data_IF_566673022379
#
_entry.id   IF_566673022379
#
_cell.length_a   1.000
_cell.length_b   1.000
_cell.length_c   1.000
_cell.angle_alpha   90.00
_cell.angle_beta   90.00
_cell.angle_gamma   90.00
#
_symmetry.space_group_name_H-M   'P 1'
#
loop_
_entity.id
_entity.type
_entity.pdbx_description
1 polymer ?
#
# COMPACT_ATOMS: atom_id res chain seq x y z
N UNK A 1 1.96 -17.97 6.85
CA UNK A 1 0.56 -17.96 6.75
C UNK A 1 0.68 -17.35 5.42
N UNK A 2 0.23 -18.22 4.18
CA UNK A 2 0.18 -16.90 3.17
C UNK A 2 -1.21 -16.45 3.23
N UNK A 3 -0.88 -15.31 3.40
CA UNK A 3 -2.44 -14.60 2.83
C UNK A 3 -2.87 -14.34 1.80
N UNK A 4 -3.75 -14.59 1.19
CA UNK A 4 -4.96 -14.53 0.16
C UNK A 4 -5.86 -13.36 -0.05
N UNK A 5 -5.68 -12.67 -1.00
CA UNK A 5 -6.77 -11.41 -1.26
C UNK A 5 -7.86 -12.65 -1.84
N UNK A 6 -8.89 -11.96 -1.58
CA UNK A 6 -10.28 -12.69 -1.93
C UNK A 6 -11.14 -11.19 -3.04
N UNK A 7 -11.63 -11.74 -4.25
CA UNK A 7 -12.45 -10.59 -4.88
C UNK A 7 -11.30 -9.49 -5.49
N UNK A 8 -11.50 -8.56 -5.93
CA UNK A 8 -10.76 -7.08 -6.28
C UNK A 8 -10.36 -6.87 -5.22
N UNK A 9 -9.15 -7.72 -4.50
CA UNK A 9 -8.97 -6.86 -3.28
C UNK A 9 -7.10 -7.16 -3.33
N UNK A 10 -6.32 -6.04 -3.32
CA UNK A 10 -4.63 -6.14 -3.16
C UNK A 10 -4.77 -5.89 -1.72
N UNK A 11 -3.27 -6.58 -1.13
CA UNK A 11 -3.11 -6.43 -0.03
C UNK A 11 -1.23 -6.12 -0.49
N UNK A 12 -1.33 -5.00 0.68
CA UNK A 12 -0.04 -3.54 0.24
C UNK A 12 0.62 -3.56 1.26
N UNK A 13 1.82 -3.64 1.47
CA UNK A 13 2.62 -3.09 2.39
C UNK A 13 3.22 -1.83 2.54
N UNK A 14 2.46 -0.66 3.55
CA UNK A 14 3.08 0.62 3.74
C UNK A 14 4.52 0.40 3.42
N UNK A 15 4.96 1.28 2.75
CA UNK A 15 6.32 1.59 2.61
C UNK A 15 7.18 2.63 3.79
N UNK A 16 8.16 2.41 4.27
CA UNK A 16 8.46 3.43 5.37
C UNK A 16 7.83 5.32 5.00
N UNK A 17 8.11 6.12 5.84
CA UNK A 17 7.55 7.57 5.45
C UNK A 17 9.30 8.22 4.81
N UNK A 18 9.58 8.93 4.38
CA UNK A 18 10.70 9.37 3.56
C UNK A 18 10.97 10.47 5.07
N UNK A 19 12.14 10.57 5.23
CA UNK A 19 12.75 11.10 6.74
C UNK A 19 13.22 12.67 5.77
N UNK A 20 13.56 12.36 5.19
CA UNK A 20 14.08 13.80 3.94
C UNK A 20 13.49 14.17 2.97
N UNK A 21 12.96 15.65 3.31
CA UNK A 21 12.33 16.48 1.92
C UNK A 21 13.81 16.52 0.79
N UNK A 22 13.01 16.26 -0.40
CA UNK A 22 13.96 16.92 -1.49
C UNK A 22 15.23 18.03 -1.19
N UNK A 23 14.38 19.32 -0.04
CA UNK A 23 15.86 20.10 0.21
C UNK A 23 16.35 19.96 1.46
N UNK A 24 16.57 18.37 1.97
CA UNK A 24 17.49 17.81 2.69
C UNK A 24 16.49 18.20 4.54
N UNK A 25 15.48 18.79 4.49
CA UNK A 25 15.23 19.09 5.65
C UNK A 25 14.52 17.83 6.62
N UNK A 26 15.23 17.70 8.06
CA UNK A 26 14.62 15.97 8.55
C UNK A 26 13.71 16.17 9.01
N UNK A 27 12.38 14.93 8.73
CA UNK A 27 10.99 15.13 9.38
C UNK A 27 11.12 14.20 10.58
N UNK A 28 10.50 15.25 11.91
CA UNK A 28 10.84 14.63 12.90
C UNK A 28 9.72 13.08 13.08
N UNK A 29 9.97 12.28 13.62
CA UNK A 29 9.19 10.91 13.75
C UNK A 29 7.37 11.67 14.14
N UNK A 30 7.48 12.40 15.38
CA UNK A 30 5.39 12.95 15.54
C UNK A 30 4.99 13.27 14.23
N UNK A 31 5.53 14.17 13.43
CA UNK A 31 5.22 14.67 12.36
C UNK A 31 5.15 14.19 11.19
N UNK A 32 5.36 13.00 11.03
CA UNK A 32 5.73 11.67 9.70
C UNK A 32 3.87 11.20 9.81
N UNK A 33 3.40 12.10 8.47
CA UNK A 33 2.54 11.73 7.55
C UNK A 33 2.52 9.84 7.32
N UNK A 34 1.03 9.18 7.52
CA UNK A 34 0.98 7.88 6.34
C UNK A 34 1.54 7.97 5.28
N UNK A 35 2.19 7.05 5.18
CA UNK A 35 2.66 7.07 3.45
C UNK A 35 1.71 6.67 2.84
N UNK A 36 0.88 7.13 1.95
CA UNK A 36 0.04 6.87 0.78
C UNK A 36 0.74 5.77 -0.31
N UNK A 37 1.80 5.70 -0.47
CA UNK A 37 2.29 4.29 -1.10
C UNK A 37 2.85 3.31 -0.45
N UNK A 38 3.14 2.48 -1.11
CA UNK A 38 3.32 0.59 -0.97
C UNK A 38 3.38 0.39 -1.44
N UNK A 39 4.29 -1.32 -1.17
CA UNK A 39 4.26 -2.24 -2.10
C UNK A 39 3.49 -3.06 -2.78
N UNK A 40 2.77 -3.81 -3.42
CA UNK A 40 1.94 -4.70 -3.74
C UNK A 40 2.76 -6.36 -3.25
N UNK A 41 2.12 -6.93 -1.80
CA UNK A 41 2.37 -8.49 -2.01
C UNK A 41 1.22 -9.57 -2.13
N UNK A 42 -0.05 -9.19 -2.54
CA UNK A 42 -0.48 -10.23 -3.61
C UNK A 42 -1.84 -9.00 -4.14
N UNK A 43 -2.30 -9.78 -5.35
CA UNK A 43 -3.32 -9.28 -6.07
C UNK A 43 -4.55 -10.42 -5.80
N UNK A 44 -6.25 -10.06 -5.51
CA UNK A 44 -6.91 -10.81 -6.05
C UNK A 44 -7.52 -11.25 -7.44
N UNK A 45 -7.91 -12.15 -7.32
CA UNK A 45 -8.52 -12.84 -8.67
C UNK A 45 -9.52 -11.42 -9.80
N UNK A 46 -9.71 -10.47 -9.16
CA UNK A 46 -10.11 -9.40 -10.12
C UNK A 46 -11.98 -9.29 -9.44
N UNK A 47 -12.31 -8.11 -9.60
CA UNK A 47 -13.64 -7.83 -10.10
C UNK A 47 -14.45 -8.45 -10.95
N UNK A 48 -15.54 -9.13 -10.63
CA UNK A 48 -16.53 -10.41 -11.44
C UNK A 48 -17.39 -8.69 -12.23
N UNK A 49 -17.32 -8.89 -13.67
CA UNK A 49 -18.41 -8.17 -14.10
C UNK A 49 -19.91 -8.69 -13.87
N UNK A 50 -21.18 -7.83 -14.30
CA UNK A 50 -21.99 -8.14 -13.91
C UNK A 50 -22.74 -9.46 -14.60
N UNK A 51 -22.12 -10.66 -15.22
CA UNK A 51 -22.49 -11.86 -15.78
C UNK A 51 -21.71 -13.03 -14.93
N UNK A 52 -21.17 -12.53 -13.91
CA UNK A 52 -20.14 -13.49 -13.27
C UNK A 52 -18.98 -13.18 -13.53
N UNK A 53 -18.60 -13.24 -14.57
CA UNK A 53 -16.90 -13.33 -14.98
C UNK A 53 -15.50 -12.22 -14.32
#
# INVERSE_FOLDING_TARGET
MKLRPLADRVIVKRIDSETKTASGIVIPDAAAEKPDQGEVLAVGPGKRNDKGE
#
